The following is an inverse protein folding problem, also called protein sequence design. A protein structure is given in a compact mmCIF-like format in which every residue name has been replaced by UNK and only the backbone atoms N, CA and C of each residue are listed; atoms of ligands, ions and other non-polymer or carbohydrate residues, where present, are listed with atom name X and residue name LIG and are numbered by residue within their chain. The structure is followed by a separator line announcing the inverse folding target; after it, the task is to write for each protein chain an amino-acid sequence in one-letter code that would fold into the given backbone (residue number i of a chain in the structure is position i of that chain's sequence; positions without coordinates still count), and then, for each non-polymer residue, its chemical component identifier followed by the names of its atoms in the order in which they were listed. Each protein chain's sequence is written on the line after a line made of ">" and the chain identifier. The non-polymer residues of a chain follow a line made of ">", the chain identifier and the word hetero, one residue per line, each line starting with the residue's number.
data_IF_314315441600
#
_entry.id   IF_314315441600
#
_cell.length_a   1.000
_cell.length_b   1.000
_cell.length_c   1.000
_cell.angle_alpha   90.00
_cell.angle_beta   90.00
_cell.angle_gamma   90.00
#
_symmetry.space_group_name_H-M   'P 1'
#
loop_
_entity.id
_entity.type
_entity.pdbx_description
1 polymer ?
#
# COMPACT_ATOMS: atom_id res chain seq x y z
N UNK A 1 -6.50 25.51 -41.13
CA UNK A 1 -5.68 25.76 -39.94
C UNK A 1 -5.86 25.16 -38.37
N UNK A 2 -6.29 23.71 -38.43
CA UNK A 2 -6.06 23.11 -37.15
C UNK A 2 -5.23 22.53 -37.09
N UNK A 3 -3.93 23.00 -36.18
CA UNK A 3 -2.69 22.54 -35.57
C UNK A 3 -3.08 21.60 -35.05
N UNK A 4 -2.20 20.59 -35.70
CA UNK A 4 -1.46 18.95 -35.12
C UNK A 4 -0.67 19.89 -34.10
N UNK A 5 -1.54 19.84 -32.54
CA UNK A 5 -0.99 19.16 -31.52
C UNK A 5 -0.45 17.75 -31.39
N UNK A 6 0.93 18.27 -31.75
CA UNK A 6 1.90 16.36 -31.48
C UNK A 6 1.67 16.17 -30.08
N UNK A 7 1.33 14.97 -30.23
CA UNK A 7 1.11 13.96 -29.29
C UNK A 7 2.56 13.84 -28.46
N UNK A 8 3.06 14.57 -27.55
CA UNK A 8 4.32 15.24 -26.77
C UNK A 8 3.81 13.76 -26.08
N UNK A 9 4.52 12.81 -25.41
CA UNK A 9 4.25 11.66 -24.82
C UNK A 9 4.68 12.47 -23.31
N UNK A 10 3.63 12.79 -22.31
CA UNK A 10 3.98 13.60 -21.20
C UNK A 10 4.44 12.54 -20.35
N UNK A 11 5.47 13.20 -19.98
CA UNK A 11 6.78 12.34 -19.19
C UNK A 11 6.03 12.09 -17.71
N UNK A 12 5.45 10.67 -17.37
CA UNK A 12 5.26 10.58 -15.84
C UNK A 12 6.50 9.89 -15.22
N UNK A 13 6.76 10.63 -14.27
CA UNK A 13 8.01 10.55 -13.42
C UNK A 13 7.96 9.03 -12.75
N UNK A 14 8.77 8.21 -12.34
CA UNK A 14 8.58 7.26 -11.18
C UNK A 14 8.18 7.32 -10.40
N UNK A 15 8.24 8.57 -9.28
CA UNK A 15 7.51 9.01 -8.22
C UNK A 15 6.83 10.24 -8.44
N UNK A 16 5.50 9.76 -7.76
CA UNK A 16 4.19 10.98 -8.31
C UNK A 16 4.01 12.30 -7.21
N UNK A 17 5.47 12.84 -7.09
CA UNK A 17 5.17 13.87 -6.14
C UNK A 17 4.30 15.07 -6.19
N UNK A 18 3.89 15.19 -7.42
CA UNK A 18 2.76 16.18 -7.60
C UNK A 18 1.35 15.35 -7.99
N UNK A 19 0.12 15.95 -7.49
CA UNK A 19 -1.01 15.55 -7.88
C UNK A 19 -1.53 15.11 -9.14
N UNK A 20 -1.05 16.06 -10.24
CA UNK A 20 -1.62 15.39 -11.59
C UNK A 20 -0.98 14.26 -11.92
N UNK A 21 0.00 13.53 -11.05
CA UNK A 21 1.23 12.02 -11.11
C UNK A 21 0.29 10.98 -10.02
N UNK A 22 -0.75 11.42 -9.46
CA UNK A 22 -1.13 10.36 -8.19
C UNK A 22 -2.26 9.42 -9.06
N UNK A 23 -2.20 8.02 -9.20
CA UNK A 23 -2.60 7.54 -9.65
C UNK A 23 -2.10 7.23 -11.26
N UNK A 24 -0.75 7.63 -11.30
CA UNK A 24 -0.25 7.80 -13.00
C UNK A 24 1.29 7.17 -12.23
N UNK A 25 1.61 7.85 -11.81
CA UNK A 25 3.61 6.94 -11.46
C UNK A 25 3.35 5.76 -10.98
N UNK A 26 4.45 5.15 -10.66
CA UNK A 26 4.56 3.81 -10.08
C UNK A 26 4.75 3.86 -9.03
N UNK A 27 5.26 5.15 -8.07
CA UNK A 27 5.02 5.11 -7.20
C UNK A 27 4.78 6.88 -6.34
N UNK A 28 3.53 6.32 -5.58
CA UNK A 28 3.11 7.79 -4.79
C UNK A 28 2.50 8.03 -3.46
N UNK A 29 2.01 9.03 -3.11
CA UNK A 29 2.18 8.48 -1.70
C UNK A 29 0.81 7.27 -1.19
N UNK A 30 0.01 7.35 -2.27
CA UNK A 30 -0.60 5.80 -1.63
C UNK A 30 0.07 4.49 -1.27
N UNK A 31 0.87 4.23 -2.26
CA UNK A 31 2.04 2.95 -2.42
C UNK A 31 1.79 2.93 -1.15
N UNK A 32 2.37 3.81 -0.32
CA UNK A 32 2.46 3.35 1.50
C UNK A 32 1.19 2.92 1.64
N UNK A 33 0.11 2.99 1.64
CA UNK A 33 -1.41 2.59 1.52
C UNK A 33 -0.66 0.99 1.62
N UNK A 34 -0.66 0.77 0.43
CA UNK A 34 -0.69 -0.83 -0.36
C UNK A 34 0.63 -1.52 0.37
N UNK A 35 1.40 -1.01 0.99
CA UNK A 35 2.44 -1.68 1.33
C UNK A 35 1.74 -1.64 2.86
N UNK A 36 1.09 -1.14 3.39
CA UNK A 36 0.20 -1.45 4.67
C UNK A 36 -0.82 -2.22 4.65
N UNK A 37 -1.83 -2.18 3.62
CA UNK A 37 -2.47 -3.30 3.23
C UNK A 37 -2.07 -4.63 3.00
N UNK A 38 -1.22 -4.59 2.57
CA UNK A 38 -0.10 -6.30 2.41
C UNK A 38 0.31 -6.94 3.83
N UNK A 39 0.79 -5.73 4.81
CA UNK A 39 1.77 -6.49 6.28
C UNK A 39 -0.02 -6.70 6.98
N UNK A 40 -1.38 -6.10 6.93
CA UNK A 40 -2.48 -6.02 7.35
C UNK A 40 -3.10 -7.25 7.02
N UNK A 41 -3.11 -7.54 5.80
CA UNK A 41 -3.65 -9.19 4.97
C UNK A 41 -3.11 -10.20 5.39
N UNK A 42 -1.75 -9.80 5.01
CA UNK A 42 -0.61 -11.03 5.42
C UNK A 42 -1.08 -11.31 7.08
N UNK A 43 -1.24 -10.23 8.14
CA UNK A 43 -1.27 -10.47 9.88
C UNK A 43 -2.70 -11.02 9.84
N UNK A 44 -3.47 -10.80 9.20
CA UNK A 44 -5.22 -10.63 9.42
C UNK A 44 -5.16 -12.51 8.94
N UNK A 45 -4.58 -13.14 7.73
CA UNK A 45 -4.99 -14.40 7.48
C UNK A 45 -4.03 -15.38 7.88
N UNK A 46 -2.64 -14.71 8.61
CA UNK A 46 -1.60 -15.87 9.36
C UNK A 46 -2.80 -15.79 11.05
N UNK A 47 -3.50 -15.40 11.22
CA UNK A 47 -4.44 -15.66 12.33
C UNK A 47 -5.37 -17.19 12.02
N UNK A 48 -5.81 -17.24 11.56
CA UNK A 48 -6.09 -18.86 11.05
C UNK A 48 -5.37 -20.03 11.04
N UNK A 49 -3.71 -20.10 10.88
CA UNK A 49 -3.04 -20.70 11.44
C UNK A 49 -2.53 -20.58 12.89
N UNK A 50 -2.29 -18.99 13.39
CA UNK A 50 -1.96 -19.26 14.78
C UNK A 50 -2.68 -19.70 15.59
N UNK A 51 -4.33 -19.13 15.07
CA UNK A 51 -5.65 -19.94 16.15
C UNK A 51 -5.90 -20.73 16.00
N UNK A 52 -5.67 -21.40 14.89
CA UNK A 52 -5.40 -23.35 14.80
C UNK A 52 -4.39 -23.85 15.67
N UNK A 53 -3.37 -23.62 15.51
CA UNK A 53 -1.94 -23.96 16.59
C UNK A 53 -2.62 -23.55 17.51
N UNK A 54 -2.97 -22.72 18.43
CA UNK A 54 -3.09 -22.23 19.85
C UNK A 54 -4.03 -22.82 20.73
N UNK A 55 -5.21 -23.50 19.67
CA UNK A 55 -6.63 -24.19 20.09
C UNK A 55 -6.63 -25.82 20.12
N UNK A 56 -6.06 -26.44 18.77
CA UNK A 56 -6.06 -27.59 18.34
C UNK A 56 -5.00 -28.36 18.30
N UNK A 57 -3.88 -27.32 17.94
CA UNK A 57 -2.24 -27.81 17.68
C UNK A 57 -1.70 -27.89 16.12
N UNK A 58 -0.91 -28.79 15.62
CA UNK A 58 -0.04 -28.07 14.81
C UNK A 58 -1.16 -27.96 13.40
N UNK A 59 -1.10 -26.87 13.12
CA UNK A 59 -1.50 -26.40 11.80
C UNK A 59 -0.85 -27.18 10.61
N UNK A 60 -1.96 -27.94 9.20
CA UNK A 60 -1.55 -28.46 8.16
C UNK A 60 -1.27 -27.18 7.54
N UNK A 61 -1.37 -25.83 7.75
CA UNK A 61 -1.47 -24.73 6.38
C UNK A 61 -0.13 -24.64 6.96
N UNK A 62 0.35 -24.56 5.43
CA UNK A 62 1.96 -23.68 5.21
C UNK A 62 1.64 -22.41 5.46
N UNK A 63 2.88 -21.77 6.09
CA UNK A 63 2.77 -20.46 6.25
C UNK A 63 2.80 -19.50 4.59
N UNK A 64 3.98 -20.38 3.95
CA UNK A 64 3.45 -19.61 2.51
C UNK A 64 1.84 -19.50 2.06
N UNK A 65 0.80 -20.19 2.14
CA UNK A 65 -0.42 -20.13 1.52
C UNK A 65 -0.64 -18.61 2.33
N UNK A 66 -0.42 -18.09 2.98
CA UNK A 66 -0.64 -16.85 3.56
C UNK A 66 0.14 -15.50 2.54
N UNK A 67 1.14 -15.91 1.59
CA UNK A 67 1.28 -15.12 0.79
C UNK A 67 0.62 -15.14 -0.72
N UNK A 68 0.11 -16.23 -0.83
CA UNK A 68 -0.96 -16.36 -1.81
C UNK A 68 -2.39 -15.65 -1.92
N UNK A 69 -2.67 -16.22 -0.75
CA UNK A 69 -3.48 -14.95 -0.04
C UNK A 69 -3.75 -13.39 -0.51
N UNK A 70 -2.57 -12.86 0.19
CA UNK A 70 -2.26 -11.41 0.28
C UNK A 70 -2.18 -11.28 -1.26
N UNK A 71 -1.77 -12.03 -2.67
CA UNK A 71 -0.96 -11.92 -3.80
C UNK A 71 -2.94 -11.79 -4.56
N UNK A 72 -3.50 -12.75 -4.09
CA UNK A 72 -5.39 -12.89 -4.55
C UNK A 72 -5.89 -11.06 -3.86
N UNK A 73 -5.84 -10.85 -2.58
CA UNK A 73 -6.33 -10.20 -1.74
C UNK A 73 -5.27 -8.40 -2.74
N UNK A 74 -4.33 -8.29 -2.62
CA UNK A 74 -4.05 -7.47 -3.48
C UNK A 74 -4.35 -7.28 -4.95
N UNK A 75 -4.46 -8.12 -6.04
CA UNK A 75 -5.25 -8.29 -7.10
C UNK A 75 -6.55 -7.92 -6.90
N UNK A 76 -6.91 -8.55 -6.02
CA UNK A 76 -8.88 -8.01 -6.31
C UNK A 76 -8.81 -6.88 -5.35
N UNK A 77 -8.36 -6.36 -4.80
CA UNK A 77 -8.33 -4.50 -4.37
C UNK A 77 -8.64 -3.91 -5.49
N UNK A 78 -7.00 -4.19 -6.19
CA UNK A 78 -6.98 -3.32 -7.47
C UNK A 78 -8.16 -3.34 -8.89
N UNK A 79 -8.89 -4.72 -9.05
CA UNK A 79 -9.80 -4.88 -9.49
C UNK A 79 -10.99 -3.87 -8.74
N UNK A 80 -11.46 -4.04 -7.50
CA UNK A 80 -12.91 -3.22 -6.79
C UNK A 80 -12.06 -1.50 -7.64
N UNK A 81 -11.02 -1.49 -7.07
CA UNK A 81 -10.58 0.27 -7.05
C UNK A 81 -10.87 0.80 -8.74
N UNK A 82 -10.37 -0.21 -9.70
CA UNK A 82 -10.38 0.64 -10.82
C UNK A 82 -11.60 0.15 -11.50
N UNK A 83 -13.02 -0.12 -11.36
CA UNK A 83 -13.87 -1.07 -11.31
C UNK A 83 -15.21 -0.32 -10.47
N UNK A 84 -15.20 -0.61 -9.20
CA UNK A 84 -16.11 -0.48 -8.07
C UNK A 84 -16.60 0.91 -7.79
N UNK A 85 -14.89 1.39 -7.47
CA UNK A 85 -14.65 2.66 -6.75
C UNK A 85 -14.22 3.85 -7.41
N UNK A 86 -14.44 3.66 -8.72
CA UNK A 86 -14.17 4.38 -9.99
C UNK A 86 -15.53 4.99 -10.58
N UNK A 87 -16.45 3.31 -10.76
CA UNK A 87 -17.89 3.52 -10.89
C UNK A 87 -18.67 4.83 -9.86
N UNK A 88 -18.21 4.33 -8.70
CA UNK A 88 -19.10 5.60 -7.49
C UNK A 88 -18.56 6.62 -7.64
N UNK A 89 -17.43 7.22 -7.71
CA UNK A 89 -17.01 8.26 -8.12
C UNK A 89 -16.30 8.59 -6.51
N UNK A 90 -15.74 7.70 -6.25
CA UNK A 90 -15.38 8.05 -4.75
C UNK A 90 -13.57 8.06 -4.69
N UNK A 91 -12.96 7.43 -6.38
CA UNK A 91 -11.78 7.86 -6.64
C UNK A 91 -11.30 9.23 -6.24
N UNK A 92 -10.11 8.94 -6.02
CA UNK A 92 -9.20 10.58 -6.12
C UNK A 92 -9.49 11.08 -7.61
N UNK A 93 -9.82 11.88 -7.58
CA UNK A 93 -10.51 12.69 -8.61
C UNK A 93 -11.11 12.09 -9.52
N UNK A 94 -11.85 11.54 -9.42
CA UNK A 94 -12.79 10.11 -10.15
C UNK A 94 -11.74 10.13 -11.46
N UNK A 95 -10.48 9.72 -11.40
CA UNK A 95 -9.84 9.14 -12.46
C UNK A 95 -9.79 7.32 -11.80
N UNK A 96 -9.23 6.71 -13.24
CA UNK A 96 -8.69 5.55 -13.45
C UNK A 96 -7.15 5.35 -12.79
N UNK A 97 -6.56 4.50 -12.55
CA UNK A 97 -5.11 4.42 -12.83
C UNK A 97 -4.81 4.03 -13.86
N UNK A 98 -3.33 4.27 -14.36
CA UNK A 98 -2.65 4.09 -15.11
C UNK A 98 -2.56 2.45 -14.75
N UNK A 99 -2.16 2.01 -16.30
CA UNK A 99 -1.66 0.26 -15.88
C UNK A 99 -0.87 0.07 -14.87
N UNK A 100 0.56 1.21 -15.16
CA UNK A 100 1.49 0.75 -14.69
C UNK A 100 1.59 0.99 -13.16
N UNK A 101 0.87 2.09 -12.83
CA UNK A 101 0.42 2.65 -11.66
C UNK A 101 -0.08 1.23 -10.60
N UNK A 102 -1.30 0.37 -11.60
CA UNK A 102 -2.15 -0.38 -10.62
C UNK A 102 -1.04 -1.63 -10.79
N UNK A 103 -0.22 -2.01 -11.66
CA UNK A 103 0.69 -2.94 -11.89
C UNK A 103 1.69 -2.85 -10.27
N UNK A 104 2.14 -1.37 -9.87
CA UNK A 104 3.39 -1.00 -8.60
C UNK A 104 1.99 -1.16 -7.51
N UNK A 105 1.01 -0.95 -7.51
CA UNK A 105 0.19 -1.07 -6.40
C UNK A 105 0.00 -2.50 -5.63
N UNK A 106 -0.33 -3.34 -6.75
CA UNK A 106 -0.52 -4.79 -6.09
C UNK A 106 1.07 -5.11 -6.16
N UNK A 107 2.13 -4.91 -6.51
CA UNK A 107 3.81 -5.14 -6.17
C UNK A 107 4.33 -4.65 -4.65
N UNK A 108 3.41 -3.44 -4.33
CA UNK A 108 3.44 -2.83 -2.85
C UNK A 108 2.70 -4.08 -2.05
N UNK A 109 1.26 -4.35 -2.08
CA UNK A 109 0.53 -4.94 -1.53
C UNK A 109 1.41 -6.32 -0.99
N UNK A 110 2.11 -6.93 -2.21
CA UNK A 110 3.12 -8.13 -2.32
C UNK A 110 4.13 -7.79 -1.45
N UNK A 111 4.97 -6.57 -1.72
CA UNK A 111 6.02 -6.42 -0.98
C UNK A 111 5.82 -6.50 0.53
N UNK A 112 4.83 -5.61 0.99
CA UNK A 112 4.54 -5.64 2.57
C UNK A 112 4.44 -6.92 3.24
N UNK A 113 3.36 -8.16 2.05
CA UNK A 113 3.17 -9.07 2.79
C UNK A 113 4.45 -9.80 2.97
N UNK A 114 5.62 -9.81 2.23
CA UNK A 114 6.88 -10.32 2.10
C UNK A 114 7.72 -9.82 3.08
N UNK A 115 7.28 -8.58 3.51
CA UNK A 115 8.16 -7.87 4.67
C UNK A 115 7.27 -8.35 6.04
N UNK A 116 6.58 -8.53 6.10
CA UNK A 116 5.62 -9.74 7.63
C UNK A 116 5.98 -11.02 7.68
N UNK A 117 6.04 -11.84 6.05
CA UNK A 117 6.90 -13.35 6.32
C UNK A 117 8.23 -13.32 6.49
N UNK A 118 8.80 -12.26 6.48
CA UNK A 118 10.34 -12.77 6.64
C UNK A 118 10.50 -11.98 8.17
N UNK A 119 9.46 -11.09 8.87
CA UNK A 119 9.34 -11.03 10.32
C UNK A 119 8.74 -12.17 11.09
N UNK A 120 8.26 -12.92 10.50
CA UNK A 120 7.57 -13.78 11.02
C UNK A 120 8.95 -15.11 11.09
N UNK A 121 9.27 -15.31 10.51
CA UNK A 121 10.47 -16.31 10.13
C UNK A 121 11.59 -15.70 10.77
N UNK A 122 12.13 -14.11 11.10
CA UNK A 122 13.45 -14.18 12.18
C UNK A 122 12.50 -14.06 13.68
N UNK A 123 11.26 -14.04 13.77
CA UNK A 123 11.11 -13.81 15.19
C UNK A 123 10.40 -15.28 15.47
N UNK A 124 9.60 -15.92 15.15
CA UNK A 124 9.20 -17.24 15.46
C UNK A 124 10.36 -18.06 15.23
N UNK A 125 10.73 -18.22 14.11
CA UNK A 125 11.69 -19.51 13.16
C UNK A 125 13.33 -19.11 13.69
N UNK A 126 13.61 -18.38 13.80
CA UNK A 126 15.22 -18.22 14.52
C UNK A 126 15.16 -17.55 15.75
N UNK A 127 14.43 -16.48 16.39
CA UNK A 127 14.70 -16.70 18.05
C UNK A 127 13.77 -17.12 18.61
N UNK A 128 13.13 -18.15 18.26
CA UNK A 128 12.00 -19.56 19.29
C UNK A 128 11.00 -18.47 19.48
N UNK A 129 10.27 -17.17 19.13
CA UNK A 129 9.26 -16.20 20.26
C UNK A 129 8.04 -16.54 19.98
N UNK A 130 7.38 -16.43 21.16
CA UNK A 130 5.78 -16.85 20.40
C UNK A 130 4.87 -15.96 19.97
N UNK A 131 4.45 -16.36 19.14
CA UNK A 131 3.49 -16.04 17.87
C UNK A 131 2.60 -14.31 18.18
N UNK A 132 2.81 -13.91 19.82
CA UNK A 132 2.29 -13.15 19.84
C UNK A 132 3.18 -11.56 19.73
N UNK A 133 4.44 -12.07 19.91
CA UNK A 133 5.80 -10.70 19.43
C UNK A 133 5.30 -10.81 18.00
N UNK A 134 4.74 -11.90 17.31
CA UNK A 134 5.48 -11.57 15.53
C UNK A 134 4.07 -10.34 15.54
N UNK A 135 3.04 -10.30 16.17
CA UNK A 135 1.53 -9.89 15.95
C UNK A 135 2.06 -8.71 16.36
N UNK A 136 2.85 -8.06 17.69
CA UNK A 136 2.92 -7.15 18.10
C UNK A 136 4.09 -6.09 17.45
N UNK A 137 5.33 -6.87 16.56
CA UNK A 137 6.23 -6.37 16.15
C UNK A 137 5.24 -5.95 14.26
N UNK A 138 4.24 -6.59 13.92
CA UNK A 138 3.38 -6.50 12.42
C UNK A 138 2.54 -5.43 12.71
N UNK A 139 2.29 -4.78 13.71
CA UNK A 139 1.20 -3.95 14.13
C UNK A 139 2.38 -2.58 14.57
N UNK A 140 3.35 -2.71 14.96
CA UNK A 140 4.28 -1.98 14.81
C UNK A 140 4.91 -1.27 13.52
N UNK A 141 4.85 -2.36 12.81
CA UNK A 141 5.67 -1.98 11.13
C UNK A 141 4.29 -0.98 10.57
N UNK A 142 3.03 -1.37 10.88
CA UNK A 142 1.74 -1.21 9.78
C UNK A 142 1.60 0.06 10.37
N UNK A 143 2.08 0.65 11.81
CA UNK A 143 1.71 1.53 11.98
C UNK A 143 2.92 2.43 11.54
N UNK A 144 4.06 2.32 11.80
CA UNK A 144 4.97 3.55 11.05
C UNK A 144 4.90 3.39 9.24
N UNK A 145 4.52 2.26 8.42
CA UNK A 145 4.05 2.46 7.62
C UNK A 145 2.50 3.33 7.38
N UNK A 146 1.36 3.19 7.90
CA UNK A 146 1.11 4.52 7.95
C UNK A 146 1.15 5.74 8.57
N UNK A 147 2.23 5.89 9.18
CA UNK A 147 2.26 7.42 9.54
C UNK A 147 3.23 7.81 8.00
N UNK A 148 3.96 6.96 7.42
CA UNK A 148 4.44 7.45 5.98
C UNK A 148 3.52 7.45 4.92
N UNK A 149 2.62 7.09 4.92
CA UNK A 149 1.45 7.36 4.26
C UNK A 149 0.83 8.76 4.60
N UNK A 150 0.46 9.46 5.69
CA UNK A 150 -0.23 10.50 6.07
C UNK A 150 0.75 11.38 5.94
N UNK A 151 2.09 11.50 6.33
CA UNK A 151 3.34 12.25 5.94
C UNK A 151 2.77 12.21 4.86
N UNK A 152 2.75 11.48 3.84
CA UNK A 152 2.86 12.04 2.24
C UNK A 152 2.12 12.31 1.41
N UNK A 153 0.36 12.24 2.08
CA UNK A 153 -0.77 12.83 2.09
C UNK A 153 -0.66 14.28 2.53
N UNK A 154 -0.22 14.48 3.85
CA UNK A 154 0.56 15.96 3.83
C UNK A 154 1.21 16.74 3.16
N UNK A 155 1.93 16.06 2.58
CA UNK A 155 3.01 16.71 1.64
C UNK A 155 2.52 16.98 0.47
N UNK A 156 1.30 16.32 0.04
CA UNK A 156 0.87 16.26 -1.47
C UNK A 156 -0.35 17.05 -1.49
N UNK A 157 -0.91 17.23 -0.51
CA UNK A 157 -3.07 17.85 -0.53
C UNK A 157 -2.24 19.43 -0.72
N UNK A 158 -3.36 19.83 -1.90
CA UNK A 158 -3.07 21.27 -2.06
C UNK A 158 -3.78 22.53 -0.87
N UNK A 159 -4.52 22.24 0.25
CA UNK A 159 -4.75 22.93 1.03
C UNK A 159 -3.44 22.99 2.01
N UNK A 160 -2.69 22.05 2.29
CA UNK A 160 -1.12 22.08 2.69
C UNK A 160 0.17 22.58 2.46
N UNK A 161 -0.06 22.73 0.39
CA UNK A 161 0.91 23.41 0.18
C UNK A 161 0.28 24.99 0.26
N UNK A 162 -1.27 25.30 -0.29
CA UNK A 162 -1.17 26.73 -0.18
C UNK A 162 -1.03 26.98 1.44
N UNK A 163 -1.03 26.14 2.68
CA UNK A 163 -0.81 26.57 4.13
C UNK A 163 0.84 27.23 4.07
N UNK A 164 1.18 25.92 3.29
CA UNK A 164 2.80 26.58 3.60
C UNK A 164 3.41 27.64 2.61
N UNK A 165 2.89 27.78 1.74
CA UNK A 165 3.22 28.77 0.90
C UNK A 165 2.60 30.40 1.64
N UNK A 166 1.65 30.39 2.10
CA UNK A 166 1.07 31.67 2.97
C UNK A 166 1.63 31.92 4.45
N UNK A 167 2.46 30.72 4.85
CA UNK A 167 3.22 30.67 6.10
C UNK A 167 5.15 31.62 5.70
N UNK A 168 5.03 30.85 4.71
CA UNK A 168 6.39 31.32 4.40
C UNK A 168 6.27 32.62 3.63
N UNK A 169 5.47 32.86 3.44
CA UNK A 169 5.37 34.49 3.28
C UNK A 169 4.99 35.45 4.83
N UNK A 170 4.85 35.38 5.74
CA UNK A 170 4.62 35.40 6.88
C UNK A 170 5.76 35.68 8.00
N UNK A 171 7.01 35.06 7.51
CA UNK A 171 8.17 34.90 8.15
C UNK A 171 8.98 35.76 6.91
N UNK A 172 8.99 35.61 5.76
CA UNK A 172 9.85 36.64 5.21
C UNK A 172 9.40 37.94 4.88
#
# INVERSE_FOLDING_TARGET
>A
MSGEGSGKKRYVPFVGLLEDYVGRSPWDYYSWGHIAFGIGAFSIFSLMITLWELFIGPSGLAWYFILIFVIIVGVGWEIIENTILWKLGVKYENRKDSFINALFDILFVILGGLATWLLKWIIMDVMGELGRWFYLSAIILFVIILIAYFIGFFITNEKTKKARKDLGKLIS
#
